data_IF_958728349439
#
_entry.id   IF_958728349439
#
_cell.length_a   1.000
_cell.length_b   1.000
_cell.length_c   1.000
_cell.angle_alpha   90.00
_cell.angle_beta   90.00
_cell.angle_gamma   90.00
#
_symmetry.space_group_name_H-M   'P 1'
#
loop_
_entity.id
_entity.type
_entity.pdbx_description
1 polymer ?
#
# COMPACT_ATOMS: atom_id res chain seq x y z
N UNK A 1 1.00 -9.50 -23.61
CA UNK A 1 -0.12 -9.09 -23.93
C UNK A 1 -1.32 -9.93 -23.98
N UNK A 2 -2.07 -10.15 -22.99
CA UNK A 2 -3.24 -11.42 -22.92
C UNK A 2 -4.13 -10.97 -23.71
N UNK A 3 -4.61 -10.69 -24.97
CA UNK A 3 -5.65 -10.19 -24.94
C UNK A 3 -6.80 -10.44 -24.78
N UNK A 4 -7.60 -9.33 -24.34
CA UNK A 4 -9.27 -9.29 -24.24
C UNK A 4 -10.03 -10.12 -24.80
N UNK A 5 -9.66 -11.17 -25.65
CA UNK A 5 -10.44 -12.17 -26.00
C UNK A 5 -10.63 -13.66 -25.49
N UNK A 6 -10.12 -13.47 -23.85
CA UNK A 6 -10.89 -14.72 -23.01
C UNK A 6 -12.07 -13.90 -22.32
N UNK A 7 -13.01 -12.82 -22.69
CA UNK A 7 -13.74 -12.50 -22.31
C UNK A 7 -15.09 -14.28 -22.95
N UNK A 8 -14.95 -14.24 -21.88
CA UNK A 8 -15.83 -15.70 -21.62
C UNK A 8 -17.51 -15.74 -22.84
N UNK A 9 -17.45 -16.42 -23.37
CA UNK A 9 -18.78 -17.05 -23.95
C UNK A 9 -19.59 -16.75 -23.58
N UNK A 10 -20.83 -15.44 -23.74
CA UNK A 10 -21.95 -15.06 -23.24
C UNK A 10 -22.96 -16.25 -23.59
N UNK A 11 -22.93 -16.74 -24.48
CA UNK A 11 -23.76 -17.90 -24.88
C UNK A 11 -23.86 -19.29 -23.83
N UNK A 12 -22.27 -19.58 -23.70
CA UNK A 12 -22.11 -20.54 -22.90
C UNK A 12 -21.81 -20.17 -21.55
N UNK A 13 -21.85 -18.80 -20.76
CA UNK A 13 -22.48 -18.45 -19.46
C UNK A 13 -23.99 -18.79 -19.24
N UNK A 14 -24.60 -18.37 -20.41
CA UNK A 14 -26.05 -18.31 -20.44
C UNK A 14 -27.10 -19.88 -19.40
N UNK A 15 -26.24 -20.45 -21.09
CA UNK A 15 -26.33 -22.10 -20.72
C UNK A 15 -25.96 -23.08 -19.54
N UNK A 16 -24.72 -22.31 -18.64
CA UNK A 16 -24.92 -23.03 -17.68
C UNK A 16 -25.20 -22.56 -16.66
N UNK A 17 -26.09 -21.61 -16.78
CA UNK A 17 -26.70 -20.44 -15.63
C UNK A 17 -28.14 -21.12 -15.77
N UNK A 18 -28.83 -21.67 -17.04
CA UNK A 18 -29.56 -22.55 -17.57
C UNK A 18 -29.83 -23.83 -16.72
N UNK A 19 -28.28 -24.83 -16.98
CA UNK A 19 -28.23 -25.94 -16.45
C UNK A 19 -28.22 -26.43 -15.02
N UNK A 20 -28.07 -25.23 -14.39
CA UNK A 20 -27.77 -24.80 -12.90
C UNK A 20 -29.22 -24.43 -12.15
N UNK A 21 -30.10 -23.68 -13.04
CA UNK A 21 -31.10 -23.53 -12.46
C UNK A 21 -31.03 -21.89 -11.70
N UNK A 22 -30.06 -21.32 -12.22
CA UNK A 22 -29.59 -20.10 -11.97
C UNK A 22 -30.20 -19.16 -12.83
N UNK A 23 -31.35 -18.97 -12.38
CA UNK A 23 -32.66 -18.20 -13.39
C UNK A 23 -32.82 -16.63 -12.68
N UNK A 24 -32.06 -16.02 -12.18
CA UNK A 24 -32.10 -14.50 -10.74
C UNK A 24 -31.04 -14.71 -11.24
N UNK A 25 -31.06 -12.74 -11.40
CA UNK A 25 -29.99 -12.11 -11.65
C UNK A 25 -29.43 -11.73 -10.31
N UNK A 26 -29.43 -12.29 -9.54
CA UNK A 26 -29.05 -11.90 -7.89
C UNK A 26 -28.03 -13.09 -7.76
N UNK A 27 -27.01 -12.66 -6.44
CA UNK A 27 -26.24 -13.84 -5.92
C UNK A 27 -26.60 -15.51 -6.05
N UNK A 28 -25.77 -16.42 -6.63
CA UNK A 28 -26.55 -17.28 -6.80
C UNK A 28 -24.95 -18.05 -6.67
N UNK A 29 -24.90 -19.11 -5.53
CA UNK A 29 -23.53 -20.09 -5.90
C UNK A 29 -23.95 -21.44 -5.70
N UNK A 30 -23.72 -22.28 -6.74
CA UNK A 30 -23.99 -23.77 -6.87
C UNK A 30 -22.68 -24.48 -6.52
N UNK A 31 -22.73 -25.00 -5.45
CA UNK A 31 -21.83 -26.22 -5.56
C UNK A 31 -22.00 -27.41 -6.19
N UNK A 32 -21.04 -27.94 -7.08
CA UNK A 32 -20.98 -29.33 -7.68
C UNK A 32 -19.89 -30.11 -7.16
N UNK A 33 -20.01 -31.45 -7.46
CA UNK A 33 -19.02 -32.62 -7.21
C UNK A 33 -18.37 -32.02 -8.82
N UNK A 34 -16.72 -33.04 -8.87
CA UNK A 34 -16.21 -33.54 -9.93
C UNK A 34 -17.07 -33.98 -10.79
N UNK A 35 -18.06 -34.54 -10.83
CA UNK A 35 -18.65 -35.49 -12.03
C UNK A 35 -20.21 -33.95 -12.62
N UNK A 36 -19.66 -32.79 -12.12
CA UNK A 36 -20.62 -32.00 -12.21
C UNK A 36 -21.83 -31.84 -12.13
N UNK A 37 -22.47 -32.90 -11.29
CA UNK A 37 -23.49 -32.52 -10.93
C UNK A 37 -23.80 -31.71 -9.36
N UNK A 38 -24.57 -30.79 -9.23
CA UNK A 38 -25.03 -30.12 -8.09
C UNK A 38 -25.65 -31.05 -6.90
N UNK A 39 -24.59 -30.37 -5.75
CA UNK A 39 -24.98 -30.78 -4.60
C UNK A 39 -25.42 -29.97 -3.52
N UNK A 40 -25.16 -28.84 -3.75
CA UNK A 40 -26.32 -27.35 -2.84
C UNK A 40 -26.04 -26.38 -3.47
N UNK A 41 -27.05 -25.79 -3.45
CA UNK A 41 -27.63 -23.99 -3.97
C UNK A 41 -27.41 -23.34 -3.13
N UNK A 42 -26.98 -22.09 -3.12
CA UNK A 42 -26.84 -20.44 -2.13
C UNK A 42 -27.63 -19.91 -2.88
N UNK A 43 -28.55 -19.16 -2.00
CA UNK A 43 -29.12 -17.90 -2.74
C UNK A 43 -28.10 -16.55 -1.71
N UNK A 44 -27.84 -16.79 -1.02
CA UNK A 44 -26.86 -15.65 -0.16
C UNK A 44 -25.50 -16.09 -0.16
N UNK A 45 -23.99 -14.98 -0.02
CA UNK A 45 -22.95 -15.54 0.42
C UNK A 45 -22.67 -16.15 1.36
N UNK A 46 -22.22 -17.32 1.91
CA UNK A 46 -22.12 -18.35 2.71
C UNK A 46 -20.69 -18.49 3.05
N UNK A 47 -20.15 -18.56 4.03
CA UNK A 47 -18.70 -18.40 4.76
C UNK A 47 -18.47 -19.73 4.08
N UNK A 48 -16.62 -19.67 3.65
CA UNK A 48 -15.88 -20.37 2.46
C UNK A 48 -15.77 -21.86 3.41
N UNK A 49 -15.61 -21.96 4.82
CA UNK A 49 -15.57 -22.99 6.00
C UNK A 49 -16.83 -24.05 5.73
N UNK A 50 -18.19 -23.21 5.99
CA UNK A 50 -19.31 -23.90 5.52
C UNK A 50 -19.53 -24.81 4.17
N UNK A 51 -18.77 -24.37 3.37
CA UNK A 51 -18.66 -24.81 2.33
C UNK A 51 -17.56 -26.25 2.19
N UNK A 52 -16.59 -25.86 2.30
CA UNK A 52 -15.43 -27.02 3.04
C UNK A 52 -15.87 -27.98 3.50
N UNK A 53 -16.65 -27.81 4.94
CA UNK A 53 -17.05 -29.07 5.39
C UNK A 53 -18.11 -29.80 5.09
N UNK A 54 -18.61 -29.07 4.38
CA UNK A 54 -20.27 -30.17 2.91
C UNK A 54 -19.16 -30.75 2.12
N UNK A 55 -18.14 -30.23 1.08
CA UNK A 55 -17.24 -30.72 0.58
C UNK A 55 -16.78 -31.99 1.28
N UNK A 56 -16.02 -31.97 2.15
CA UNK A 56 -14.99 -33.16 2.88
C UNK A 56 -16.11 -34.04 3.31
N UNK A 57 -17.52 -34.03 3.13
CA UNK A 57 -18.71 -35.34 3.12
C UNK A 57 -18.74 -35.58 1.72
N UNK A 58 -18.09 -35.30 0.64
CA UNK A 58 -18.40 -36.14 -0.41
C UNK A 58 -17.56 -37.38 -0.68
N UNK A 59 -18.07 -38.29 -1.72
CA UNK A 59 -17.63 -39.50 -1.95
C UNK A 59 -16.27 -39.59 -2.60
N UNK A 60 -16.54 -38.43 -3.35
CA UNK A 60 -14.84 -38.18 -4.36
C UNK A 60 -13.82 -37.51 -3.29
N UNK A 61 -14.15 -36.30 -2.32
CA UNK A 61 -13.39 -36.12 -1.65
C UNK A 61 -12.38 -36.96 -0.68
N UNK A 62 -13.44 -37.79 -0.40
CA UNK A 62 -13.53 -38.69 1.27
C UNK A 62 -11.94 -39.55 0.28
N UNK A 63 -12.18 -40.29 -0.78
CA UNK A 63 -10.80 -40.84 -1.56
C UNK A 63 -10.01 -39.98 -1.91
N UNK A 64 -10.21 -38.94 -2.11
CA UNK A 64 -8.96 -38.09 -2.44
C UNK A 64 -8.42 -37.68 -0.67
N UNK A 65 -9.10 -37.46 0.01
CA UNK A 65 -8.22 -37.21 1.59
C UNK A 65 -7.62 -38.54 2.25
N UNK A 66 -8.21 -39.83 1.96
CA UNK A 66 -7.31 -40.88 1.71
C UNK A 66 -5.92 -40.83 1.30
N UNK A 67 -6.16 -40.65 -0.42
CA UNK A 67 -5.10 -40.69 -1.63
C UNK A 67 -3.62 -39.71 -0.71
N UNK A 68 -4.17 -38.10 -0.23
CA UNK A 68 -3.41 -37.17 0.16
C UNK A 68 -2.82 -38.12 1.26
N UNK A 69 -3.71 -38.65 2.33
CA UNK A 69 -2.98 -39.46 3.98
C UNK A 69 -1.78 -40.41 3.14
N UNK A 70 -1.97 -41.21 2.58
CA UNK A 70 -1.30 -41.44 2.15
C UNK A 70 0.15 -41.46 1.28
N UNK A 71 -0.04 -40.48 0.58
CA UNK A 71 1.26 -39.65 -0.19
C UNK A 71 1.79 -38.25 0.84
N UNK A 72 1.44 -38.23 1.93
CA UNK A 72 1.76 -37.58 3.06
C UNK A 72 1.53 -36.49 2.37
N UNK A 73 0.83 -35.88 1.59
CA UNK A 73 0.06 -34.23 1.27
C UNK A 73 -0.60 -34.04 2.00
N UNK A 74 0.29 -33.12 2.67
CA UNK A 74 -0.51 -32.14 3.72
C UNK A 74 -0.59 -30.41 3.36
N UNK A 75 -1.39 -29.70 3.13
CA UNK A 75 -1.73 -28.16 2.91
C UNK A 75 -0.32 -27.52 3.99
N UNK A 76 0.39 -27.35 3.68
CA UNK A 76 1.70 -26.65 3.90
C UNK A 76 0.89 -25.23 4.93
N UNK A 77 0.62 -25.31 6.39
CA UNK A 77 0.00 -23.71 6.43
C UNK A 77 1.24 -22.90 6.04
N UNK A 78 0.88 -21.46 4.98
CA UNK A 78 1.36 -20.69 4.66
C UNK A 78 2.39 -20.07 5.72
N UNK A 79 3.28 -20.44 6.06
CA UNK A 79 4.39 -20.00 7.16
C UNK A 79 3.62 -18.68 7.41
N UNK A 80 3.42 -18.47 8.71
CA UNK A 80 2.54 -17.68 9.28
C UNK A 80 3.94 -16.37 8.96
N UNK A 81 3.52 -15.06 7.52
CA UNK A 81 4.60 -14.70 7.46
C UNK A 81 5.26 -13.74 8.44
N UNK A 82 5.88 -13.89 9.07
CA UNK A 82 6.46 -13.54 10.34
C UNK A 82 6.63 -12.07 10.02
N UNK A 83 6.15 -11.25 11.30
CA UNK A 83 5.83 -9.94 11.16
C UNK A 83 7.88 -9.65 10.73
N UNK A 84 8.80 -9.97 11.30
CA UNK A 84 10.13 -9.82 11.46
C UNK A 84 10.28 -10.24 9.23
N UNK A 85 10.51 -11.30 9.16
CA UNK A 85 10.04 -11.14 7.75
C UNK A 85 9.43 -10.35 6.69
N UNK A 86 8.71 -10.18 7.18
CA UNK A 86 8.16 -9.14 6.59
C UNK A 86 8.39 -7.81 6.34
N UNK A 87 8.91 -7.43 7.53
CA UNK A 87 9.44 -5.78 7.67
C UNK A 87 10.87 -6.24 7.26
N UNK A 88 11.52 -6.81 7.14
CA UNK A 88 12.82 -7.31 6.55
C UNK A 88 13.24 -7.20 5.15
N UNK A 89 12.12 -7.58 4.66
CA UNK A 89 12.07 -7.14 3.31
C UNK A 89 12.48 -5.67 2.53
N UNK A 90 12.21 -4.60 3.35
CA UNK A 90 12.20 -3.38 3.32
C UNK A 90 13.32 -2.67 3.95
N UNK A 91 13.78 -3.31 4.63
CA UNK A 91 14.97 -2.68 5.56
C UNK A 91 16.58 -2.52 4.76
N UNK A 92 16.72 -1.73 4.51
CA UNK A 92 17.84 -0.95 3.82
C UNK A 92 17.56 -0.74 2.61
N UNK A 93 16.39 -1.38 1.88
CA UNK A 93 15.88 -1.06 0.82
C UNK A 93 14.86 0.30 0.12
N UNK A 94 14.31 0.29 0.99
CA UNK A 94 12.89 1.21 0.95
C UNK A 94 12.80 1.19 2.47
N UNK A 95 12.01 2.83 2.31
CA UNK A 95 11.17 3.44 3.14
C UNK A 95 9.56 2.70 3.27
N UNK A 96 9.08 3.09 4.64
CA UNK A 96 7.41 2.23 4.51
C UNK A 96 6.96 3.79 4.90
N UNK A 97 5.52 4.52 4.41
CA UNK A 97 4.68 5.06 4.63
C UNK A 97 3.44 4.19 4.87
N UNK A 98 3.35 3.78 6.36
CA UNK A 98 2.12 3.14 7.10
C UNK A 98 0.78 4.05 7.02
N UNK A 99 -0.10 3.49 6.55
CA UNK A 99 -1.57 4.34 7.00
C UNK A 99 -1.97 3.32 7.64
N UNK A 100 -2.97 3.89 8.54
CA UNK A 100 -3.85 3.26 9.08
C UNK A 100 -4.98 3.87 9.90
N UNK A 101 -5.95 2.84 9.27
CA UNK A 101 -7.89 3.78 9.57
C UNK A 101 -8.67 2.77 10.09
N UNK A 102 -9.92 3.05 10.99
CA UNK A 102 -10.88 2.57 11.45
C UNK A 102 -11.38 1.99 10.12
N UNK A 103 -11.59 2.71 9.03
CA UNK A 103 -13.08 2.18 7.66
C UNK A 103 -12.42 2.63 6.38
N UNK A 104 -12.40 2.65 5.20
CA UNK A 104 -11.79 3.24 4.61
C UNK A 104 -12.91 4.68 3.88
N UNK A 105 -13.98 4.38 4.69
CA UNK A 105 -15.12 5.99 4.68
C UNK A 105 -14.83 6.55 5.79
N UNK A 106 -13.51 6.53 6.40
CA UNK A 106 -12.83 7.85 7.46
C UNK A 106 -12.32 8.63 5.99
N UNK A 107 -12.80 10.37 7.02
CA UNK A 107 -12.57 11.04 5.94
C UNK A 107 -11.12 11.86 5.93
N UNK A 108 -10.39 11.05 7.03
CA UNK A 108 -9.03 11.45 7.06
C UNK A 108 -8.16 10.52 6.05
N UNK A 109 -8.52 9.03 6.21
CA UNK A 109 -7.96 8.24 4.90
C UNK A 109 -8.41 8.66 3.32
N UNK A 110 -10.07 9.09 3.79
CA UNK A 110 -10.30 9.25 2.05
C UNK A 110 -9.30 10.55 1.47
N UNK A 111 -9.20 11.78 2.76
CA UNK A 111 -8.21 13.16 2.19
C UNK A 111 -6.93 12.83 2.07
N UNK A 112 -6.11 11.68 2.98
CA UNK A 112 -4.93 11.32 2.41
C UNK A 112 -4.60 10.61 1.19
N UNK A 113 -5.34 10.17 0.70
CA UNK A 113 -6.10 9.26 -0.52
C UNK A 113 -5.60 9.84 -1.77
N UNK A 114 -6.57 11.18 -1.58
CA UNK A 114 -5.94 12.35 -2.71
C UNK A 114 -5.30 13.10 -2.39
N UNK A 115 -4.12 13.28 -1.60
CA UNK A 115 -2.94 13.89 -1.20
C UNK A 115 -2.04 12.91 -1.73
N UNK A 116 -2.19 11.35 -2.14
CA UNK A 116 -1.19 10.75 -2.78
C UNK A 116 -1.10 10.41 -4.25
N UNK A 117 -2.86 11.03 -4.58
CA UNK A 117 -2.78 10.83 -5.68
C UNK A 117 -1.71 11.54 -7.09
N UNK A 118 -1.66 10.96 -7.88
CA UNK A 118 -0.17 11.55 -8.70
C UNK A 118 1.31 11.79 -8.21
N UNK A 119 1.07 11.26 -7.52
CA UNK A 119 2.29 11.41 -6.44
C UNK A 119 3.51 9.67 -6.70
N UNK A 120 2.52 9.22 -7.74
CA UNK A 120 3.63 7.74 -7.88
C UNK A 120 5.20 7.84 -8.49
N UNK A 121 5.55 8.92 -8.97
CA UNK A 121 7.23 9.18 -9.49
C UNK A 121 7.97 9.33 -8.20
N UNK A 122 7.55 10.67 -7.12
CA UNK A 122 7.63 11.01 -5.86
C UNK A 122 8.06 9.93 -5.22
N UNK A 123 7.11 9.21 -5.37
CA UNK A 123 7.31 8.16 -4.18
C UNK A 123 8.27 6.85 -4.63
N UNK A 124 8.21 6.45 -5.90
CA UNK A 124 9.44 5.70 -7.05
C UNK A 124 10.87 6.20 -6.54
N UNK A 125 11.15 7.33 -7.06
CA UNK A 125 12.25 8.26 -6.24
C UNK A 125 12.80 8.08 -5.14
N UNK A 126 12.14 8.29 -4.29
CA UNK A 126 12.15 8.33 -2.74
C UNK A 126 12.40 7.26 -2.18
N UNK A 127 12.06 5.78 -2.91
CA UNK A 127 11.74 4.34 -3.07
C UNK A 127 10.68 4.15 -1.18
N UNK A 128 9.76 5.08 -1.70
CA UNK A 128 8.65 4.99 -0.49
C UNK A 128 7.90 3.25 -1.16
N UNK A 129 7.17 2.95 -0.30
CA UNK A 129 6.08 1.82 -0.07
C UNK A 129 4.94 2.47 0.78
N UNK A 130 3.56 2.24 0.12
CA UNK A 130 2.73 2.68 1.12
C UNK A 130 1.99 1.02 1.64
N UNK A 131 1.95 1.12 2.87
CA UNK A 131 0.83 0.16 3.99
C UNK A 131 -0.38 0.72 4.19
N UNK A 132 -1.10 -0.07 3.58
CA UNK A 132 -2.65 1.07 4.30
C UNK A 132 -2.62 -0.50 4.94
N UNK A 133 -3.81 -0.06 6.48
CA UNK A 133 -3.94 -1.03 7.52
C UNK A 133 -5.52 -0.44 7.62
N UNK A 134 -6.66 -1.21 7.22
CA UNK A 134 -7.95 -0.67 7.56
C UNK A 134 -8.30 -1.73 8.54
N UNK A 135 -9.57 -1.22 8.62
CA UNK A 135 -11.18 -2.08 9.34
C UNK A 135 -10.46 -2.13 10.85
N UNK A 136 -11.13 -2.46 11.91
CA UNK A 136 -11.20 -3.15 13.10
C UNK A 136 -11.49 -4.68 13.77
N UNK A 137 -10.90 -5.01 14.70
CA UNK A 137 -11.53 -6.61 15.25
C UNK A 137 -10.88 -7.61 14.21
N UNK A 138 -12.11 -8.35 13.90
CA UNK A 138 -11.95 -9.20 12.93
C UNK A 138 -11.53 -8.66 11.34
N UNK A 139 -12.09 -7.46 11.05
CA UNK A 139 -12.45 -7.10 9.95
C UNK A 139 -10.86 -6.29 9.11
N UNK A 140 -10.13 -6.47 10.20
CA UNK A 140 -8.79 -5.66 9.62
C UNK A 140 -8.08 -6.23 8.97
N UNK A 141 -8.11 -5.37 7.84
CA UNK A 141 -7.56 -5.77 6.73
C UNK A 141 -5.66 -5.20 5.95
N UNK A 142 -5.19 -5.19 5.04
CA UNK A 142 -4.03 -4.44 4.69
C UNK A 142 -3.82 -4.51 3.78
N UNK A 143 -2.99 -3.79 2.77
CA UNK A 143 -2.71 -3.73 1.23
C UNK A 143 -1.30 -3.09 1.26
N UNK A 144 -0.37 -3.18 0.53
CA UNK A 144 1.05 -2.87 0.19
C UNK A 144 1.32 -2.63 -1.26
N UNK A 145 1.74 -1.10 -1.58
CA UNK A 145 1.55 -0.76 -2.57
C UNK A 145 2.97 -0.40 -2.96
N UNK A 146 3.55 -1.03 -4.18
CA UNK A 146 5.02 -1.18 -4.36
C UNK A 146 5.20 0.21 -5.96
N UNK A 147 5.93 0.90 -5.86
CA UNK A 147 5.97 2.40 -6.82
C UNK A 147 7.50 1.90 -7.40
N UNK A 148 7.70 1.75 -8.62
CA UNK A 148 8.97 1.50 -9.28
C UNK A 148 9.97 2.86 -9.54
N UNK A 149 11.09 2.51 -9.37
CA UNK A 149 12.27 4.00 -9.46
C UNK A 149 12.23 3.92 -10.62
N UNK A 150 12.02 3.52 -11.74
CA UNK A 150 11.86 3.81 -13.31
C UNK A 150 11.23 4.84 -13.37
N UNK A 151 9.78 5.15 -12.71
CA UNK A 151 9.25 6.26 -12.93
C UNK A 151 7.60 6.02 -13.59
N UNK A 152 7.65 4.62 -14.04
CA UNK A 152 6.44 4.36 -14.47
C UNK A 152 5.46 4.20 -12.90
N UNK A 153 4.07 4.26 -13.96
CA UNK A 153 3.06 4.09 -13.16
C UNK A 153 2.39 3.05 -12.70
N UNK A 154 2.81 2.39 -13.18
CA UNK A 154 3.04 0.43 -12.66
C UNK A 154 2.70 0.65 -11.03
N UNK A 155 1.63 0.40 -10.63
CA UNK A 155 1.46 -0.28 -9.22
C UNK A 155 1.16 -1.95 -8.67
N UNK A 156 2.01 -2.10 -7.99
CA UNK A 156 2.61 -3.63 -7.50
C UNK A 156 1.75 -3.58 -6.09
N UNK A 157 0.50 -4.70 -6.16
CA UNK A 157 -0.27 -4.73 -5.08
C UNK A 157 -0.38 -6.06 -4.33
N UNK A 158 -0.15 -5.76 -2.99
CA UNK A 158 0.03 -7.08 -2.58
C UNK A 158 -1.08 -7.32 -1.13
N UNK A 159 -1.76 -8.12 -1.16
CA UNK A 159 -2.98 -8.41 0.02
C UNK A 159 -1.71 -8.90 1.62
N UNK A 160 -1.79 -7.95 2.74
CA UNK A 160 -1.28 -8.46 3.84
C UNK A 160 -2.39 -9.27 4.75
N UNK A 161 -2.13 -10.30 5.21
CA UNK A 161 -3.13 -10.51 5.80
C UNK A 161 -2.83 -10.10 6.88
N UNK A 162 -4.78 -10.56 7.87
CA UNK A 162 -5.35 -10.13 8.48
C UNK A 162 -4.55 -10.24 10.24
N UNK A 163 -4.10 -11.48 10.36
CA UNK A 163 -2.61 -11.74 11.55
C UNK A 163 -1.31 -10.60 11.59
N UNK A 164 -0.97 -10.48 10.74
CA UNK A 164 0.15 -9.56 10.39
C UNK A 164 -0.30 -8.09 10.18
N UNK A 165 -1.84 -7.94 9.70
CA UNK A 165 -2.13 -6.63 9.63
C UNK A 165 -2.08 -5.93 11.52
N UNK A 166 -2.56 -6.92 12.11
CA UNK A 166 -2.55 -6.60 13.37
C UNK A 166 -1.07 -6.68 14.44
N UNK A 167 -0.17 -7.69 14.33
CA UNK A 167 1.56 -7.80 14.35
C UNK A 167 1.67 -6.38 13.85
N UNK A 168 1.39 -5.50 12.90
CA UNK A 168 2.51 -4.54 12.64
C UNK A 168 1.46 -3.29 12.95
N UNK A 169 0.54 -2.99 13.25
CA UNK A 169 -0.24 -2.53 14.44
C UNK A 169 0.15 -2.28 16.07
N UNK A 170 0.37 -3.60 16.55
CA UNK A 170 1.20 -3.67 17.32
C UNK A 170 2.28 -3.44 17.50
N UNK A 171 3.59 -3.95 16.65
CA UNK A 171 4.86 -3.78 16.57
C UNK A 171 4.87 -1.63 16.23
N UNK A 172 4.28 -1.27 15.55
CA UNK A 172 4.38 0.56 15.56
C UNK A 172 3.36 1.19 16.45
N UNK A 173 2.75 0.29 17.17
CA UNK A 173 2.00 0.96 18.20
C UNK A 173 0.94 1.69 18.03
N UNK A 174 0.44 1.19 16.75
CA UNK A 174 -0.92 2.18 15.91
C UNK A 174 -1.87 1.87 16.51
N UNK A 175 -3.12 3.17 17.09
CA UNK A 175 -4.69 2.60 17.48
C UNK A 175 -5.44 2.35 16.13
N UNK A 176 -5.87 1.32 16.01
CA UNK A 176 -7.14 0.76 15.09
C UNK A 176 -7.80 1.59 15.10
N UNK A 177 -8.26 2.36 16.01
CA UNK A 177 -9.64 3.73 16.72
C UNK A 177 -9.54 4.78 15.84
N UNK A 178 -8.47 5.16 15.15
CA UNK A 178 -8.52 6.45 14.32
C UNK A 178 -7.22 6.40 13.20
N UNK A 179 -7.61 7.14 12.67
CA UNK A 179 -6.68 7.54 11.74
C UNK A 179 -5.13 7.87 12.18
N UNK A 180 -3.77 7.32 11.82
CA UNK A 180 -2.94 7.61 11.92
C UNK A 180 -2.08 7.15 10.74
N UNK A 181 -0.84 8.15 10.05
CA UNK A 181 0.05 7.85 9.36
C UNK A 181 1.61 7.78 9.83
N UNK A 182 2.50 7.23 9.57
CA UNK A 182 3.96 6.84 10.47
C UNK A 182 4.98 6.98 9.04
N UNK A 183 5.92 7.72 8.92
CA UNK A 183 7.29 7.60 7.80
C UNK A 183 8.02 6.62 8.73
N UNK A 184 8.64 5.10 8.28
CA UNK A 184 9.34 4.42 8.51
C UNK A 184 10.60 4.66 7.81
N UNK A 185 11.90 4.34 8.67
CA UNK A 185 12.83 4.73 7.29
C UNK A 185 13.77 3.65 6.71
N UNK A 186 14.98 3.46 5.93
CA UNK A 186 15.49 2.25 5.90
C UNK A 186 15.98 1.50 6.89
N UNK A 187 16.10 2.50 7.72
CA UNK A 187 16.71 1.52 9.35
C UNK A 187 16.00 0.81 10.14
N UNK A 188 14.67 0.49 9.86
CA UNK A 188 12.87 0.24 10.37
C UNK A 188 12.62 0.98 11.43
N UNK A 189 13.23 2.18 11.80
CA UNK A 189 13.11 3.08 12.73
C UNK A 189 11.56 4.00 12.10
N UNK A 190 11.02 4.32 12.92
CA UNK A 190 9.94 5.37 12.77
C UNK A 190 10.69 6.89 12.77
N UNK A 191 10.29 7.47 11.59
CA UNK A 191 10.56 8.68 11.77
C UNK A 191 10.25 10.02 12.10
N UNK A 192 9.10 9.89 11.62
CA UNK A 192 7.42 10.70 12.08
C UNK A 192 6.48 9.90 12.07
N UNK A 193 5.28 10.95 13.14
CA UNK A 193 3.95 10.08 13.07
C UNK A 193 3.09 11.57 13.12
N UNK A 194 2.18 11.06 12.00
CA UNK A 194 1.04 12.07 11.49
C UNK A 194 -0.25 11.35 11.97
N UNK A 195 -0.77 12.15 12.99
CA UNK A 195 -2.12 11.39 13.63
C UNK A 195 -3.28 12.33 12.85
N UNK A 196 -3.09 13.21 11.86
CA UNK A 196 -4.03 13.71 10.51
C UNK A 196 -3.41 13.57 9.76
N UNK A 197 -4.72 13.78 8.36
CA UNK A 197 -4.37 13.46 7.50
C UNK A 197 -3.13 14.45 6.79
N UNK A 198 -2.83 15.11 5.75
CA UNK A 198 -2.01 15.99 4.96
C UNK A 198 -2.26 16.22 3.96
N UNK A 199 -2.78 17.51 3.62
CA UNK A 199 -2.56 18.22 2.30
C UNK A 199 -1.94 17.99 1.24
N UNK A 200 -0.47 18.23 1.45
CA UNK A 200 0.80 18.01 0.77
C UNK A 200 1.12 16.65 1.46
N UNK A 201 2.22 16.01 0.38
CA UNK A 201 3.19 15.35 0.80
C UNK A 201 4.46 16.41 1.10
N UNK A 202 4.69 17.07 0.65
CA UNK A 202 6.01 18.32 0.70
C UNK A 202 6.75 17.96 1.91
N UNK A 203 5.74 18.10 3.28
CA UNK A 203 6.59 18.01 4.39
C UNK A 203 7.11 16.52 4.22
N UNK A 204 6.25 15.32 4.10
CA UNK A 204 7.35 14.11 4.15
C UNK A 204 8.91 13.34 3.50
N UNK A 205 8.24 14.45 2.05
CA UNK A 205 9.55 14.58 1.31
C UNK A 205 10.59 15.16 1.80
N UNK A 206 10.18 16.43 1.97
CA UNK A 206 11.27 17.44 3.26
C UNK A 206 12.28 16.65 3.90
N UNK A 207 11.61 15.89 4.80
CA UNK A 207 11.97 15.07 5.85
C UNK A 207 12.92 13.68 5.58
N UNK A 208 12.29 13.13 4.14
CA UNK A 208 13.00 12.22 3.42
C UNK A 208 14.02 12.73 2.98
N UNK A 209 14.00 14.03 2.10
CA UNK A 209 15.47 14.29 1.39
C UNK A 209 16.71 15.33 2.36
N UNK A 210 15.80 15.49 3.82
CA UNK A 210 16.80 15.21 4.75
C UNK A 210 17.97 14.64 5.21
N UNK A 211 17.46 13.04 4.90
CA UNK A 211 18.14 11.97 5.32
C UNK A 211 19.35 11.99 4.82
N UNK A 212 20.56 10.95 5.56
CA UNK A 212 21.79 10.82 4.82
C UNK A 212 21.83 9.65 3.57
N UNK A 213 21.20 8.58 3.79
CA UNK A 213 20.51 8.01 2.92
C UNK A 213 19.86 8.37 1.56
N UNK A 214 19.38 9.39 1.87
CA UNK A 214 18.76 10.12 0.45
C UNK A 214 19.62 10.51 -0.58
N UNK A 215 20.48 11.57 0.57
CA UNK A 215 21.37 12.49 -0.27
C UNK A 215 22.14 11.69 -1.17
N UNK A 216 22.72 10.27 -1.09
CA UNK A 216 23.39 9.40 -1.67
C UNK A 216 22.72 8.88 -3.03
N UNK A 217 21.47 8.70 -2.97
CA UNK A 217 20.14 8.16 -3.56
C UNK A 217 20.19 9.57 -5.17
N UNK A 218 19.55 10.63 -4.36
CA UNK A 218 19.90 12.13 -5.13
C UNK A 218 20.91 12.13 -6.32
N UNK A 219 22.46 11.66 -5.65
CA UNK A 219 23.10 12.01 -6.11
C UNK A 219 23.25 10.81 -7.86
N UNK A 220 22.47 9.97 -7.08
CA UNK A 220 22.80 8.88 -8.36
C UNK A 220 21.37 9.24 -9.59
N UNK A 221 20.78 9.68 -8.75
CA UNK A 221 19.21 9.93 -9.95
C UNK A 221 19.72 11.50 -10.54
N UNK A 222 20.56 12.08 -10.26
CA UNK A 222 20.79 13.20 -10.94
C UNK A 222 22.20 12.45 -12.26
N UNK A 223 22.70 11.84 -11.70
CA UNK A 223 23.86 11.37 -12.23
C UNK A 223 23.04 10.71 -13.52
N UNK A 224 22.56 9.81 -13.27
CA UNK A 224 20.87 9.30 -14.10
C UNK A 224 20.31 10.05 -14.97
N UNK A 225 20.05 11.21 -14.76
CA UNK A 225 18.79 12.18 -15.20
C UNK A 225 17.63 11.70 -15.12
N UNK A 226 17.48 11.23 -13.90
CA UNK A 226 15.86 10.70 -13.40
C UNK A 226 15.28 11.72 -12.23
N UNK A 227 14.21 12.42 -13.18
CA UNK A 227 13.61 13.45 -12.24
C UNK A 227 12.10 12.67 -12.63
N UNK A 228 11.23 13.27 -12.06
CA UNK A 228 9.66 13.59 -12.06
C UNK A 228 9.59 14.69 -13.06
N UNK A 229 7.98 14.88 -13.96
CA UNK A 229 7.71 16.05 -14.09
C UNK A 229 7.35 16.96 -13.40
N UNK A 230 7.83 17.81 -13.23
CA UNK A 230 6.62 18.79 -12.29
C UNK A 230 5.76 19.19 -12.68
N UNK A 231 4.91 18.95 -11.66
CA UNK A 231 3.48 19.43 -11.92
C UNK A 231 2.97 20.94 -12.31
N UNK A 232 2.78 21.13 -13.27
CA UNK A 232 2.48 22.47 -13.79
C UNK A 232 1.55 23.33 -13.17
N UNK A 233 1.13 22.74 -12.25
CA UNK A 233 -0.30 23.30 -11.46
C UNK A 233 0.30 23.29 -10.08
N UNK A 234 1.32 22.82 -9.23
CA UNK A 234 1.75 23.19 -8.33
C UNK A 234 2.75 24.64 -7.64
N UNK A 235 2.75 25.75 -8.81
CA UNK A 235 3.35 27.04 -8.72
C UNK A 235 2.44 27.83 -7.65
N UNK A 236 0.94 27.51 -7.40
CA UNK A 236 0.20 28.80 -6.54
C UNK A 236 0.43 28.32 -5.15
N UNK A 237 1.41 27.35 -4.29
CA UNK A 237 1.48 27.75 -2.97
C UNK A 237 3.22 27.31 -2.33
N UNK A 238 3.12 28.73 -1.71
CA UNK A 238 4.44 28.69 -1.48
C UNK A 238 6.08 28.48 -1.27
N UNK A 239 6.37 28.76 -2.63
CA UNK A 239 7.68 28.79 -2.70
C UNK A 239 7.93 30.51 -2.10
N UNK A 240 9.05 30.94 -1.61
CA UNK A 240 9.66 31.45 -0.81
C UNK A 240 10.28 31.45 0.45
N UNK A 241 11.10 30.84 0.61
CA UNK A 241 11.81 30.86 1.72
C UNK A 241 12.90 29.51 1.79
N UNK A 242 13.57 29.24 0.86
CA UNK A 242 14.58 27.87 0.70
C UNK A 242 15.45 28.20 -0.29
N UNK A 243 15.70 29.23 -1.32
CA UNK A 243 17.04 29.54 -2.03
C UNK A 243 17.72 30.50 -1.16
N UNK A 244 18.92 30.18 -0.81
CA UNK A 244 20.04 30.53 0.22
C UNK A 244 20.91 30.02 0.96
N UNK A 245 21.26 28.61 0.86
CA UNK A 245 22.38 27.94 1.32
C UNK A 245 22.86 26.96 0.67
N UNK A 246 23.25 27.27 -0.56
CA UNK A 246 24.57 26.56 -1.04
C UNK A 246 25.50 27.16 -2.26
N UNK A 247 26.17 28.98 -1.58
CA UNK A 247 27.43 29.21 -2.92
C UNK A 247 28.24 30.06 -1.68
N UNK A 248 29.54 29.48 -1.96
CA UNK A 248 30.32 30.63 -1.38
C UNK A 248 31.27 30.45 -0.08
N UNK A 249 31.83 29.72 -0.45
CA UNK A 249 33.18 29.50 0.28
C UNK A 249 34.36 29.90 -0.83
N UNK A 250 35.13 31.31 -0.99
CA UNK A 250 36.01 32.20 -1.36
C UNK A 250 36.14 33.26 -1.64
N UNK A 251 37.15 33.53 -0.25
CA UNK A 251 37.41 34.70 -0.21
C UNK A 251 37.50 36.25 -1.12
N UNK A 252 37.26 37.20 -0.17
CA UNK A 252 38.08 38.51 -0.36
C UNK A 252 37.34 39.27 0.77
N UNK A 253 39.04 39.31 1.48
CA UNK A 253 39.06 40.87 2.69
C UNK A 253 39.12 41.55 1.28
N UNK A 254 38.64 42.67 1.47
CA UNK A 254 38.93 44.20 1.76
C UNK A 254 37.86 45.19 1.88
N UNK A 255 37.29 46.11 2.49
CA UNK A 255 36.96 47.23 3.12
C UNK A 255 35.48 47.48 2.39
N UNK A 256 34.16 48.20 2.89
CA UNK A 256 33.86 49.60 3.40
C UNK A 256 32.58 49.42 3.81
N UNK A 257 32.26 50.17 5.14
CA UNK A 257 32.06 51.01 5.65
C UNK A 257 30.79 51.42 5.80
N UNK A 258 29.92 50.94 7.40
CA UNK A 258 28.93 51.62 7.47
C UNK A 258 27.96 52.65 6.79
N UNK A 259 26.54 52.08 6.87
CA UNK A 259 25.52 52.87 6.96
C UNK A 259 24.61 52.17 8.29
N UNK A 260 24.12 53.10 9.19
CA UNK A 260 22.96 53.62 10.50
C UNK A 260 21.99 53.62 9.39
N UNK A 261 21.20 52.54 10.18
CA UNK A 261 19.63 53.00 9.99
C UNK A 261 18.81 52.42 11.17
N UNK A 262 18.58 53.21 12.43
CA UNK A 262 17.70 53.69 13.24
C UNK A 262 16.00 53.38 13.15
N UNK A 263 15.09 52.76 13.54
CA UNK A 263 13.92 53.00 13.51
C UNK A 263 13.31 53.50 14.57
N UNK A 264 12.74 54.05 15.49
CA UNK A 264 12.00 54.51 16.69
C UNK A 264 10.89 53.92 16.64
N UNK A 265 10.86 53.16 17.96
CA UNK A 265 9.46 52.93 18.65
C UNK A 265 8.72 53.71 18.64
N UNK A 266 7.50 54.02 18.65
CA UNK A 266 6.63 55.18 19.30
C UNK A 266 5.27 54.13 20.09
N UNK A 267 5.20 54.52 21.66
CA UNK A 267 4.41 54.04 22.59
C UNK A 267 3.05 54.07 22.50
#
# INVERSE_FOLDING_TARGET
>A
VIEDEDLVDQNLINELRREYGMTYNDFFMVLTDSDMKAKQYYEVPIAMKSVFDLIDTFQSRIKEMEKQKREGIVCKENKKQSLENFLSRFRWRRRLLVMSSPSEEDWAYSQQLAALNGQACNFGLRHIIILKLLGVGEEIGGVLELYPINGSSSLDREDVPVHLAKDIRNYFQISPEYFSMLLVGKDGNVKSWYPSPMWSMVIVYDLIDSMQLRRQEMAIQQSLGMRCPEDEYAEYGYHGYHQGYQEGYQDDYHHHESYHHGYPYRK
#
